data_IF_564303702198
#
_entry.id   IF_564303702198
#
_cell.length_a   1.000
_cell.length_b   1.000
_cell.length_c   1.000
_cell.angle_alpha   90.00
_cell.angle_beta   90.00
_cell.angle_gamma   90.00
#
_symmetry.space_group_name_H-M   'P 1'
#
loop_
_entity.id
_entity.type
_entity.pdbx_description
1 polymer ?
#
# COMPACT_ATOMS: atom_id res chain seq x y z
N UNK A 1 -19.66 0.24 -18.55
CA UNK A 1 -21.11 1.40 -17.93
C UNK A 1 -21.69 1.03 -17.06
N UNK A 2 -20.86 1.53 -15.69
CA UNK A 2 -21.74 1.00 -14.20
C UNK A 2 -22.91 2.28 -14.03
N UNK A 3 -23.79 1.44 -14.51
CA UNK A 3 -25.09 2.54 -14.43
C UNK A 3 -26.01 2.76 -13.00
N UNK A 4 -25.11 1.92 -11.97
CA UNK A 4 -26.01 2.38 -10.72
C UNK A 4 -24.95 3.69 -10.29
N UNK A 5 -23.83 3.97 -10.77
CA UNK A 5 -23.17 5.55 -10.02
C UNK A 5 -23.91 6.50 -10.38
N UNK A 6 -24.63 6.47 -11.78
CA UNK A 6 -24.95 8.01 -12.66
C UNK A 6 -26.68 7.93 -12.10
N UNK A 7 -26.89 7.69 -11.06
CA UNK A 7 -28.55 7.34 -10.57
C UNK A 7 -28.79 9.15 -10.92
N UNK A 8 -30.48 9.07 -11.40
CA UNK A 8 -31.32 10.12 -11.05
C UNK A 8 -31.82 10.26 -9.67
N UNK A 9 -31.95 11.55 -9.72
CA UNK A 9 -32.39 12.21 -8.24
C UNK A 9 -33.80 11.00 -7.72
N UNK A 10 -33.51 10.81 -6.67
CA UNK A 10 -34.61 10.09 -6.16
C UNK A 10 -34.86 8.63 -6.43
N UNK A 11 -33.54 7.93 -7.36
CA UNK A 11 -33.44 6.51 -7.38
C UNK A 11 -32.42 6.00 -6.01
N UNK A 12 -32.46 4.89 -5.04
CA UNK A 12 -32.12 4.47 -4.16
C UNK A 12 -30.77 3.08 -5.08
N UNK A 13 -29.23 3.31 -4.63
CA UNK A 13 -28.56 2.27 -4.63
C UNK A 13 -29.13 1.21 -5.11
N UNK A 14 -30.24 0.50 -3.84
CA UNK A 14 -30.63 -0.57 -3.80
C UNK A 14 -31.30 -0.80 -4.33
N UNK A 15 -32.61 0.03 -4.81
CA UNK A 15 -33.17 -0.16 -5.92
C UNK A 15 -32.74 -0.34 -7.42
N UNK A 16 -31.83 0.27 -7.57
CA UNK A 16 -30.89 0.47 -9.16
C UNK A 16 -30.17 -1.21 -9.06
N UNK A 17 -29.92 -1.41 -7.70
CA UNK A 17 -28.64 -3.05 -7.89
C UNK A 17 -30.39 -4.03 -8.12
N UNK A 18 -31.36 -3.78 -7.68
CA UNK A 18 -32.36 -5.03 -7.38
C UNK A 18 -32.90 -5.08 -8.79
N UNK A 19 -33.13 -3.71 -9.75
CA UNK A 19 -32.95 -3.54 -11.61
C UNK A 19 -32.64 -4.17 -12.01
N UNK A 20 -31.64 -4.40 -12.04
CA UNK A 20 -30.61 -4.95 -12.69
C UNK A 20 -30.04 -6.48 -12.37
N UNK A 21 -30.37 -6.65 -11.34
CA UNK A 21 -30.06 -7.90 -11.16
C UNK A 21 -28.75 -8.55 -10.33
N UNK A 22 -28.19 -7.16 -9.55
CA UNK A 22 -26.76 -7.23 -9.09
C UNK A 22 -27.30 -7.30 -7.47
N UNK A 23 -26.07 -7.89 -7.56
CA UNK A 23 -26.00 -7.53 -5.66
C UNK A 23 -25.41 -6.33 -4.94
N UNK A 24 -25.84 -5.33 -4.09
CA UNK A 24 -25.58 -4.25 -3.84
C UNK A 24 -24.03 -4.48 -3.08
N UNK A 25 -23.63 -5.49 -2.73
CA UNK A 25 -21.73 -5.54 -2.38
C UNK A 25 -21.57 -5.85 -3.15
N UNK A 26 -21.48 -6.23 -4.66
CA UNK A 26 -20.82 -5.90 -6.08
C UNK A 26 -20.48 -4.87 -6.20
N UNK A 27 -20.88 -3.53 -6.15
CA UNK A 27 -20.93 -2.11 -6.15
C UNK A 27 -19.74 -1.95 -5.48
N UNK A 28 -19.42 -1.68 -4.27
CA UNK A 28 -18.23 -1.42 -3.55
C UNK A 28 -16.53 -2.80 -3.53
N UNK A 29 -16.74 -3.86 -4.13
CA UNK A 29 -16.29 -5.18 -4.82
C UNK A 29 -15.50 -4.59 -5.64
N UNK A 30 -16.27 -3.69 -6.89
CA UNK A 30 -15.56 -3.85 -8.12
C UNK A 30 -14.64 -2.89 -8.14
N UNK A 31 -13.55 -2.76 -8.25
CA UNK A 31 -12.66 -1.76 -8.88
C UNK A 31 -12.99 -0.86 -9.64
N UNK A 32 -13.02 0.66 -9.75
CA UNK A 32 -13.02 1.64 -10.53
C UNK A 32 -12.53 1.09 -11.50
N UNK A 33 -13.18 1.03 -12.94
CA UNK A 33 -12.63 0.61 -14.43
C UNK A 33 -11.62 1.41 -14.86
N UNK A 34 -10.53 1.32 -15.55
CA UNK A 34 -9.43 1.36 -15.25
C UNK A 34 -9.50 3.04 -16.53
N UNK A 35 -10.93 3.24 -17.18
CA UNK A 35 -11.43 4.54 -17.90
C UNK A 35 -11.61 5.35 -16.81
N UNK A 36 -11.81 5.66 -15.89
CA UNK A 36 -12.67 5.84 -14.37
C UNK A 36 -10.69 6.87 -14.06
N UNK A 37 -9.80 5.98 -14.00
CA UNK A 37 -8.86 6.17 -13.35
C UNK A 37 -7.78 7.02 -14.02
N UNK A 38 -8.59 7.32 -15.94
CA UNK A 38 -7.82 8.37 -16.06
C UNK A 38 -8.38 9.93 -16.06
N UNK A 39 -9.36 10.06 -15.51
CA UNK A 39 -9.64 11.21 -14.49
C UNK A 39 -8.16 12.12 -14.62
N UNK A 40 -8.18 13.32 -15.31
CA UNK A 40 -6.60 13.74 -15.35
C UNK A 40 -6.35 14.69 -14.36
N UNK A 41 -6.31 14.25 -12.97
CA UNK A 41 -5.60 14.91 -11.72
C UNK A 41 -4.31 13.02 -11.83
N UNK A 42 -3.39 14.37 -12.40
CA UNK A 42 -2.12 12.91 -12.05
C UNK A 42 -2.50 12.59 -10.43
N UNK A 43 -2.05 11.65 -10.02
CA UNK A 43 -2.29 10.76 -8.81
C UNK A 43 -1.10 11.60 -7.94
N UNK A 44 -1.89 12.98 -6.87
CA UNK A 44 -0.98 13.37 -6.25
C UNK A 44 -0.69 12.58 -5.26
N UNK A 45 0.85 12.64 -5.34
CA UNK A 45 1.68 11.84 -5.29
C UNK A 45 1.48 11.17 -3.67
N UNK A 46 0.82 10.40 -3.29
CA UNK A 46 0.10 9.92 -1.45
C UNK A 46 1.34 10.57 -0.85
N UNK A 47 1.01 11.27 0.05
CA UNK A 47 1.63 11.68 1.31
C UNK A 47 2.71 10.45 2.22
N UNK A 48 3.31 10.54 1.92
CA UNK A 48 4.22 9.09 2.98
C UNK A 48 3.42 9.09 4.12
N UNK A 49 3.10 7.94 4.64
CA UNK A 49 2.69 7.44 5.80
C UNK A 49 3.52 7.93 6.79
N UNK A 50 3.03 8.78 7.78
CA UNK A 50 3.40 9.35 9.04
C UNK A 50 4.55 8.22 9.71
N UNK A 51 4.67 7.01 9.53
CA UNK A 51 5.52 6.00 9.38
C UNK A 51 6.70 5.50 8.69
N UNK A 52 6.34 6.35 7.26
CA UNK A 52 7.60 5.94 6.51
C UNK A 52 8.80 6.17 7.02
N UNK A 53 9.86 5.35 6.74
CA UNK A 53 11.22 5.91 7.10
C UNK A 53 11.37 6.68 6.21
N UNK A 54 12.25 7.84 6.80
CA UNK A 54 12.48 9.16 6.19
C UNK A 54 13.64 8.36 5.26
N UNK A 55 13.77 9.38 4.24
CA UNK A 55 15.52 9.19 3.45
C UNK A 55 16.54 8.78 4.22
N UNK A 56 16.79 9.51 5.45
CA UNK A 56 18.32 8.83 6.21
C UNK A 56 17.97 7.54 7.15
N UNK A 57 17.26 7.74 7.41
CA UNK A 57 16.58 6.18 8.22
C UNK A 57 17.01 5.13 7.32
N UNK A 58 15.68 5.27 6.01
CA UNK A 58 15.96 4.16 4.85
C UNK A 58 17.72 4.12 4.83
N UNK A 59 18.83 4.76 4.25
CA UNK A 59 20.10 5.01 4.09
C UNK A 59 20.87 4.06 5.42
N UNK A 60 20.49 4.51 6.63
CA UNK A 60 20.79 3.67 7.42
C UNK A 60 20.33 2.15 7.60
N UNK A 61 19.42 2.08 7.16
CA UNK A 61 19.48 0.64 6.96
C UNK A 61 19.85 -0.15 6.33
N UNK A 62 19.90 0.99 5.17
CA UNK A 62 20.91 0.21 3.59
C UNK A 62 22.20 -0.35 4.28
N UNK A 63 22.35 0.58 5.11
CA UNK A 63 24.45 0.57 5.19
C UNK A 63 24.40 -0.70 6.04
N UNK A 64 23.36 -0.76 7.06
CA UNK A 64 23.37 -2.18 7.92
C UNK A 64 23.63 -3.04 7.03
N UNK A 65 22.29 -3.53 6.01
CA UNK A 65 21.90 -4.71 5.31
C UNK A 65 23.39 -4.83 4.05
N UNK A 66 23.80 -3.63 3.48
CA UNK A 66 25.31 -4.13 2.95
C UNK A 66 26.70 -4.32 4.00
N UNK A 67 26.67 -3.93 5.17
CA UNK A 67 27.98 -4.14 6.16
C UNK A 67 28.12 -5.77 6.40
N UNK A 68 29.53 -5.68 6.02
CA UNK A 68 30.18 -6.75 6.22
C UNK A 68 30.28 -7.72 7.39
N UNK A 69 29.18 -7.45 8.35
CA UNK A 69 28.75 -8.01 9.18
C UNK A 69 27.38 -8.90 9.15
N UNK A 70 26.68 -8.43 8.09
CA UNK A 70 25.41 -8.88 7.58
C UNK A 70 25.32 -9.22 6.45
N UNK A 71 26.51 -9.49 5.37
CA UNK A 71 26.48 -9.66 4.18
C UNK A 71 25.79 -11.21 4.20
N UNK A 72 26.19 -11.70 4.35
CA UNK A 72 25.37 -13.39 4.93
C UNK A 72 24.11 -13.44 5.54
N UNK A 73 23.77 -12.94 6.16
CA UNK A 73 22.90 -12.52 6.74
C UNK A 73 21.59 -12.01 6.22
N UNK A 74 19.78 -12.84 6.37
CA UNK A 74 18.81 -12.86 5.98
C UNK A 74 18.47 -11.58 6.31
N UNK A 75 17.65 -10.40 6.15
CA UNK A 75 17.32 -9.14 7.12
C UNK A 75 16.28 -9.35 7.92
N UNK A 76 15.43 -10.79 8.25
CA UNK A 76 14.80 -11.44 9.28
C UNK A 76 16.68 -11.50 10.34
N UNK A 77 17.14 -11.99 10.12
CA UNK A 77 18.62 -12.31 10.94
C UNK A 77 19.41 -10.97 11.69
N UNK A 78 19.52 -10.32 10.49
CA UNK A 78 20.42 -8.90 10.71
C UNK A 78 19.26 -8.50 12.00
N UNK A 79 17.92 -8.18 11.89
CA UNK A 79 17.05 -7.54 12.69
C UNK A 79 16.68 -8.25 13.74
N UNK A 80 16.48 -9.90 14.02
CA UNK A 80 17.11 -10.17 14.70
C UNK A 80 18.24 -10.20 16.26
N UNK A 81 19.36 -9.75 15.52
CA UNK A 81 20.97 -9.83 16.38
C UNK A 81 20.64 -8.01 17.39
N UNK A 82 20.55 -7.27 15.91
CA UNK A 82 20.26 -6.19 16.40
C UNK A 82 19.13 -5.60 17.78
N UNK A 83 18.01 -6.52 17.52
CA UNK A 83 17.23 -6.24 18.66
C UNK A 83 18.04 -6.92 20.09
N UNK A 84 18.65 -7.96 20.08
CA UNK A 84 18.67 -8.46 20.64
C UNK A 84 19.62 -7.61 21.43
N UNK A 85 20.50 -6.54 20.87
CA UNK A 85 21.02 -5.72 20.96
C UNK A 85 20.48 -4.22 21.69
N UNK A 86 19.47 -4.53 21.50
CA UNK A 86 18.40 -3.32 22.41
C UNK A 86 18.90 -2.22 20.69
N UNK A 87 18.71 -2.05 19.65
CA UNK A 87 19.23 -1.72 18.61
C UNK A 87 17.45 -1.76 17.99
N UNK A 88 16.96 -0.99 17.78
CA UNK A 88 15.23 -1.02 16.68
C UNK A 88 15.70 0.12 15.73
N UNK A 89 16.14 -0.75 14.31
CA UNK A 89 16.56 0.32 13.59
C UNK A 89 14.89 0.32 12.68
N UNK A 90 14.54 -0.86 11.87
CA UNK A 90 13.41 -1.00 11.08
C UNK A 90 12.49 -2.52 11.34
N UNK A 91 11.46 -2.67 10.75
CA UNK A 91 10.50 -4.12 10.57
C UNK A 91 11.51 -4.86 9.34
N UNK A 92 11.27 -6.04 10.07
CA UNK A 92 11.90 -7.13 8.61
C UNK A 92 10.96 -6.94 7.37
N UNK A 93 9.52 -6.33 7.50
CA UNK A 93 8.93 -5.90 6.20
C UNK A 93 9.94 -4.89 5.60
N UNK A 94 9.99 -3.96 6.23
CA UNK A 94 10.26 -2.48 5.87
C UNK A 94 11.79 -2.83 5.31
N UNK A 95 12.75 -3.06 5.73
CA UNK A 95 13.72 -3.97 5.27
C UNK A 95 14.09 -4.33 3.53
N UNK A 96 12.79 -5.63 3.33
CA UNK A 96 12.23 -6.41 2.29
C UNK A 96 11.69 -5.65 1.51
N UNK A 97 11.34 -4.27 1.50
CA UNK A 97 10.39 -3.31 0.40
C UNK A 97 11.69 -2.30 0.11
N UNK A 98 12.75 -2.31 1.24
CA UNK A 98 14.08 -1.51 0.63
C UNK A 98 14.79 -1.95 -0.12
N UNK A 99 14.91 -3.59 -0.02
CA UNK A 99 15.86 -3.93 -0.85
C UNK A 99 15.21 -4.30 -2.53
N UNK A 100 13.62 -4.01 -2.28
CA UNK A 100 12.96 -4.60 -3.88
C UNK A 100 12.44 -3.22 -4.44
N UNK A 101 12.77 -1.91 -4.14
CA UNK A 101 12.65 -0.82 -4.46
C UNK A 101 14.08 -0.91 -6.08
#
# INVERSE_FOLDING_TARGET
MNLVNDLPVGISKALACQSIGIARHSLYLRPQPAWRAQSTDKPVAAKPHPRALSEPEQQAVLEQLHSARFVDASPRQMVATLQSEGVMLASVSSCYRLLRA
#
